data_IF_307725275190
#
_entry.id   IF_307725275190
#
_cell.length_a   1.000
_cell.length_b   1.000
_cell.length_c   1.000
_cell.angle_alpha   90.00
_cell.angle_beta   90.00
_cell.angle_gamma   90.00
#
_symmetry.space_group_name_H-M   'P 1'
#
loop_
_entity.id
_entity.type
_entity.pdbx_description
1 polymer ?
#
# COMPACT_ATOMS: atom_id res chain seq x y z
N UNK A 1 -17.78 5.40 -22.72
CA UNK A 1 -18.18 5.73 -21.38
C UNK A 1 -18.38 4.89 -20.48
N UNK A 2 -19.07 3.64 -20.10
CA UNK A 2 -19.08 2.39 -19.61
C UNK A 2 -17.88 1.71 -19.49
N UNK A 3 -17.05 1.65 -20.77
CA UNK A 3 -15.64 0.89 -20.72
C UNK A 3 -14.45 1.52 -20.10
N UNK A 4 -14.55 2.82 -20.08
CA UNK A 4 -13.62 3.54 -19.19
C UNK A 4 -13.94 3.29 -17.87
N UNK A 5 -14.74 3.27 -17.33
CA UNK A 5 -15.56 2.88 -15.92
C UNK A 5 -15.35 1.86 -15.73
N UNK A 6 -15.54 0.40 -16.13
CA UNK A 6 -15.39 -0.36 -15.68
C UNK A 6 -13.33 -0.70 -15.94
N UNK A 7 -13.26 -0.21 -16.81
CA UNK A 7 -11.23 -0.36 -16.73
C UNK A 7 -10.74 0.11 -15.72
N UNK A 8 -11.08 1.26 -15.11
CA UNK A 8 -10.57 2.06 -13.59
C UNK A 8 -11.26 1.30 -12.78
N UNK A 9 -12.44 0.62 -12.60
CA UNK A 9 -13.01 0.06 -11.52
C UNK A 9 -12.21 -1.54 -11.30
N UNK A 10 -12.05 -1.96 -12.70
CA UNK A 10 -11.02 -3.44 -12.63
C UNK A 10 -9.68 -3.43 -12.38
N UNK A 11 -8.82 -2.59 -12.74
CA UNK A 11 -8.11 -1.95 -11.99
C UNK A 11 -7.67 -1.98 -10.56
N UNK A 12 -8.45 -0.95 -10.05
CA UNK A 12 -8.84 -0.64 -8.18
C UNK A 12 -8.74 -2.12 -7.82
N UNK A 13 -9.38 -2.40 -8.14
CA UNK A 13 -10.30 -3.52 -7.54
C UNK A 13 -9.07 -5.16 -8.21
N UNK A 14 -8.84 -5.27 -8.88
CA UNK A 14 -7.62 -5.94 -9.67
C UNK A 14 -6.11 -5.97 -8.21
N UNK A 15 -5.92 -4.09 -7.69
CA UNK A 15 -4.48 -4.04 -7.40
C UNK A 15 -5.54 -4.07 -5.58
N UNK A 16 -6.47 -4.01 -5.33
CA UNK A 16 -7.38 -4.11 -4.20
C UNK A 16 -6.62 -5.32 -3.73
N UNK A 17 -7.10 -6.40 -4.20
CA UNK A 17 -7.05 -7.68 -4.17
C UNK A 17 -5.58 -8.48 -4.15
N UNK A 18 -5.05 -7.88 -5.41
CA UNK A 18 -3.65 -7.90 -4.86
C UNK A 18 -2.75 -7.89 -3.71
N UNK A 19 -2.90 -6.29 -3.64
CA UNK A 19 -2.57 -6.30 -2.26
C UNK A 19 -2.73 -6.72 -1.21
N UNK A 20 -3.80 -6.81 -0.69
CA UNK A 20 -4.33 -7.61 0.26
C UNK A 20 -3.96 -8.96 0.08
N UNK A 21 -4.38 -10.13 -1.10
CA UNK A 21 -3.44 -11.08 -1.19
C UNK A 21 -2.33 -10.67 -0.30
N UNK A 22 -0.74 -10.16 -1.29
CA UNK A 22 0.41 -9.82 -0.42
C UNK A 22 0.44 -9.61 0.87
N UNK A 23 -0.10 -8.69 1.47
CA UNK A 23 -0.09 -8.14 2.59
C UNK A 23 -0.63 -9.23 3.86
N UNK A 24 -1.60 -10.32 3.29
CA UNK A 24 -2.32 -11.19 4.38
C UNK A 24 -0.98 -11.91 4.29
N UNK A 25 -0.09 -12.35 2.99
CA UNK A 25 0.85 -13.46 2.75
C UNK A 25 2.16 -13.01 3.80
N UNK A 26 2.55 -12.08 3.64
CA UNK A 26 3.79 -11.51 4.26
C UNK A 26 3.46 -11.45 6.33
N UNK A 27 2.49 -10.92 6.57
CA UNK A 27 1.28 -10.85 7.70
C UNK A 27 1.85 -12.83 8.00
N UNK A 28 0.75 -13.67 7.43
CA UNK A 28 1.28 -14.99 8.17
C UNK A 28 2.07 -15.88 7.89
N UNK A 29 2.62 -15.35 7.63
CA UNK A 29 4.38 -16.18 6.25
C UNK A 29 5.47 -15.52 7.76
N UNK A 30 6.09 -16.79 8.47
CA UNK A 30 7.03 -16.61 9.03
C UNK A 30 8.56 -16.42 8.20
N UNK A 31 8.59 -16.83 7.16
CA UNK A 31 9.39 -16.67 6.07
C UNK A 31 9.34 -15.67 5.48
N UNK A 32 8.62 -14.59 5.17
CA UNK A 32 8.97 -12.93 4.67
C UNK A 32 9.11 -12.48 5.51
N UNK A 33 10.00 -11.82 6.03
CA UNK A 33 10.20 -10.62 6.67
C UNK A 33 10.22 -9.21 5.93
N UNK A 34 9.35 -8.15 6.25
CA UNK A 34 9.46 -6.69 5.85
C UNK A 34 9.26 -5.77 7.03
N UNK A 35 9.49 -4.54 6.48
CA UNK A 35 10.43 -3.76 7.47
C UNK A 35 8.66 -3.07 7.56
N UNK A 36 8.39 -2.49 8.59
CA UNK A 36 7.19 -1.92 9.39
C UNK A 36 6.55 -1.10 8.34
N UNK A 37 7.13 0.12 7.56
CA UNK A 37 6.67 1.08 6.62
C UNK A 37 5.98 0.40 5.56
N UNK A 38 6.55 -0.98 5.25
CA UNK A 38 6.05 -1.69 3.96
C UNK A 38 5.14 -1.94 4.14
N UNK A 39 4.18 -2.48 5.42
CA UNK A 39 2.64 -2.48 6.12
C UNK A 39 2.05 -1.54 5.73
N UNK A 40 2.41 -0.52 6.23
CA UNK A 40 1.68 0.85 6.36
C UNK A 40 1.37 1.42 4.70
N UNK A 41 2.23 1.32 3.56
CA UNK A 41 2.16 1.41 2.52
C UNK A 41 1.74 0.27 1.93
N UNK A 42 1.42 -0.85 2.13
CA UNK A 42 0.13 -1.80 1.49
C UNK A 42 -1.10 -1.30 1.81
N UNK A 43 -1.39 -1.12 3.23
CA UNK A 43 -2.46 -0.64 3.96
C UNK A 43 -3.12 0.87 3.10
N UNK A 44 -2.43 1.58 2.44
CA UNK A 44 -2.80 3.09 2.19
C UNK A 44 -3.02 2.77 0.56
N UNK A 45 -2.25 1.95 0.50
CA UNK A 45 -3.07 1.69 -1.30
C UNK A 45 -4.49 0.57 -1.20
N UNK A 46 -4.28 -0.21 -0.25
CA UNK A 46 -5.25 -1.00 -0.30
C UNK A 46 -6.79 0.43 0.21
N UNK A 47 -6.78 1.29 1.21
CA UNK A 47 -7.39 1.85 1.53
C UNK A 47 -7.71 2.91 -0.03
N UNK A 48 -6.80 3.34 -0.39
CA UNK A 48 -7.21 4.02 -1.76
C UNK A 48 -7.94 3.25 -2.67
N UNK A 49 -7.84 2.10 -2.98
CA UNK A 49 -8.65 1.26 -4.05
C UNK A 49 -9.91 1.27 -3.29
N UNK A 50 -10.27 0.83 -2.14
CA UNK A 50 -11.34 0.80 -2.28
C UNK A 50 -12.09 2.24 -1.56
N UNK A 51 -11.61 3.44 -1.23
CA UNK A 51 -12.54 4.59 -1.71
C UNK A 51 -12.79 5.29 -3.03
N UNK A 52 -11.80 4.92 -4.08
CA UNK A 52 -12.07 4.78 -5.77
C UNK A 52 -13.31 3.90 -6.05
N UNK A 53 -13.51 2.65 -5.27
CA UNK A 53 -14.23 1.60 -5.62
C UNK A 53 -15.82 1.91 -4.46
N UNK A 54 -16.00 2.79 -3.52
CA UNK A 54 -17.08 2.65 -2.71
C UNK A 54 -18.54 2.66 -4.05
N UNK A 55 -18.21 3.79 -4.86
CA UNK A 55 -19.92 3.95 -5.38
C UNK A 55 -19.98 2.44 -6.33
N UNK A 56 -19.15 1.46 -6.67
CA UNK A 56 -19.36 0.35 -7.39
C UNK A 56 -19.81 -0.43 -6.94
N UNK A 57 -19.66 -1.07 -5.68
CA UNK A 57 -20.16 -2.10 -4.44
C UNK A 57 -21.63 -1.35 -3.83
N UNK A 58 -22.59 0.08 -4.47
CA UNK A 58 -23.64 0.35 -4.13
C UNK A 58 -24.56 0.50 -6.05
N UNK A 59 -23.59 -0.16 -6.07
CA UNK A 59 -24.57 -0.41 -7.73
C UNK A 59 -24.61 0.71 -8.58
N UNK A 60 -23.81 1.70 -8.39
CA UNK A 60 -23.27 3.08 -9.11
C UNK A 60 -22.89 3.00 -10.46
N UNK A 61 -22.90 1.47 -11.00
CA UNK A 61 -22.91 0.96 -12.62
C UNK A 61 -23.64 1.64 -13.46
N UNK A 62 -24.90 1.91 -12.93
CA UNK A 62 -26.65 2.61 -14.08
C UNK A 62 -26.10 4.26 -13.68
N UNK A 63 -26.02 4.71 -14.82
CA UNK A 63 -25.85 5.93 -14.76
C UNK A 63 -26.99 6.82 -14.16
N UNK A 64 -28.00 6.44 -14.50
CA UNK A 64 -29.41 6.70 -13.73
C UNK A 64 -29.43 6.75 -12.16
N UNK A 65 -28.93 5.64 -11.53
CA UNK A 65 -28.54 5.77 -10.03
C UNK A 65 -27.81 6.87 -9.13
N UNK A 66 -29.03 7.76 -9.02
CA UNK A 66 -28.45 8.66 -7.83
C UNK A 66 -27.87 7.89 -6.58
N UNK A 67 -26.42 8.20 -6.33
CA UNK A 67 -26.23 7.19 -5.08
C UNK A 67 -26.46 8.53 -4.09
N UNK A 68 -26.55 8.09 -2.55
CA UNK A 68 -27.10 8.61 -1.54
C UNK A 68 -25.52 9.45 -1.10
N UNK A 69 -26.53 11.29 -0.47
CA UNK A 69 -25.64 12.18 -1.00
C UNK A 69 -24.34 12.07 0.52
N UNK A 70 -24.90 11.01 1.52
CA UNK A 70 -24.05 11.02 2.29
C UNK A 70 -22.64 10.31 1.81
N UNK A 71 -23.03 9.09 1.46
CA UNK A 71 -21.63 8.11 0.64
C UNK A 71 -21.13 9.19 -0.50
N UNK A 72 -21.97 9.83 -1.08
CA UNK A 72 -21.23 10.58 -2.84
C UNK A 72 -20.29 11.54 -1.76
N UNK A 73 -20.78 12.33 -0.50
CA UNK A 73 -19.82 13.46 -0.26
C UNK A 73 -18.58 12.62 0.91
N UNK A 74 -18.96 11.38 1.55
CA UNK A 74 -17.77 10.39 1.92
C UNK A 74 -16.73 10.29 1.16
N UNK A 75 -17.02 9.74 -0.27
CA UNK A 75 -16.11 9.06 -1.15
C UNK A 75 -15.79 10.49 -1.47
N UNK A 76 -15.84 11.66 -2.12
CA UNK A 76 -15.37 12.68 -2.64
C UNK A 76 -14.08 12.80 -1.65
N UNK A 77 -14.43 12.96 -0.64
CA UNK A 77 -13.24 13.67 0.95
C UNK A 77 -12.21 12.44 0.82
N UNK A 78 -12.58 11.23 0.67
CA UNK A 78 -11.74 10.28 0.89
C UNK A 78 -10.55 10.19 -0.61
N UNK A 79 -11.30 10.41 -1.39
CA UNK A 79 -10.72 10.86 -3.10
C UNK A 79 -9.54 11.78 -3.13
N UNK A 80 -9.95 13.06 -2.55
CA UNK A 80 -9.06 13.98 -2.61
C UNK A 80 -7.88 13.84 -1.18
N UNK A 81 -8.17 13.26 -0.13
CA UNK A 81 -7.13 12.78 0.99
C UNK A 81 -6.31 11.75 0.91
N UNK A 82 -7.01 10.69 0.08
CA UNK A 82 -6.18 9.44 0.09
C UNK A 82 -4.60 9.53 -1.03
N UNK A 83 -4.59 10.36 -1.46
CA UNK A 83 -3.52 10.42 -2.43
C UNK A 83 -2.08 11.00 -1.61
N UNK A 84 -2.76 12.11 -0.52
CA UNK A 84 -1.33 12.75 0.05
C UNK A 84 -1.23 11.36 1.06
N UNK A 85 -1.68 10.52 1.91
CA UNK A 85 -1.56 9.47 2.31
C UNK A 85 -0.91 8.61 1.51
N UNK A 86 -1.36 8.40 0.44
CA UNK A 86 -0.32 7.11 -0.56
C UNK A 86 1.00 7.73 -0.50
N UNK A 87 0.69 9.12 -1.20
CA UNK A 87 2.01 9.76 -0.92
C UNK A 87 3.30 9.79 0.37
N UNK A 88 2.76 10.00 1.38
CA UNK A 88 3.50 9.67 2.09
C UNK A 88 3.80 8.36 3.13
N UNK A 89 2.99 7.74 2.88
CA UNK A 89 3.34 5.96 3.49
C UNK A 89 4.49 5.79 1.97
N UNK A 90 4.83 6.58 1.07
CA UNK A 90 5.70 6.19 0.07
C UNK A 90 7.10 6.96 0.36
N UNK A 91 6.92 8.07 0.35
CA UNK A 91 7.40 8.66 1.66
C UNK A 91 8.64 8.08 2.62
N UNK A 92 7.95 7.45 3.30
CA UNK A 92 8.14 6.76 4.78
C UNK A 92 9.07 5.95 4.32
N UNK A 93 8.46 5.14 3.22
CA UNK A 93 9.30 3.36 2.99
C UNK A 93 10.69 3.90 2.29
N UNK A 94 10.93 4.70 1.13
CA UNK A 94 11.65 5.61 0.94
C UNK A 94 12.77 5.96 1.77
N UNK A 95 12.41 6.93 3.17
CA UNK A 95 13.19 7.15 3.75
C UNK A 95 13.89 5.88 4.68
N UNK A 96 12.99 4.82 4.78
CA UNK A 96 13.65 3.88 5.92
C UNK A 96 14.28 2.99 5.07
N UNK A 97 13.95 3.18 3.55
CA UNK A 97 15.06 1.92 2.57
C UNK A 97 16.27 3.14 2.52
N UNK A 98 16.29 3.93 2.32
CA UNK A 98 17.52 5.09 2.39
C UNK A 98 18.20 5.11 3.64
N UNK A 99 17.65 5.11 4.69
CA UNK A 99 18.20 5.53 5.99
C UNK A 99 19.32 4.51 6.42
N UNK A 100 18.59 2.62 5.72
CA UNK A 100 19.12 1.75 5.80
C UNK A 100 20.51 1.52 4.51
N UNK A 101 20.35 1.99 3.60
CA UNK A 101 21.34 2.21 2.71
C UNK A 101 22.73 3.02 2.83
N UNK A 102 22.35 4.21 3.50
CA UNK A 102 22.97 5.36 3.70
C UNK A 102 23.90 5.22 5.10
N UNK A 103 23.29 4.49 6.12
CA UNK A 103 23.84 4.39 7.57
C UNK A 103 24.34 2.99 8.03
N UNK A 104 23.80 1.73 7.13
CA UNK A 104 23.53 0.20 7.39
C UNK A 104 24.72 -0.61 8.20
N UNK A 105 25.98 0.35 7.98
CA UNK A 105 27.01 -0.34 8.47
C UNK A 105 27.56 0.59 9.51
N UNK A 106 27.11 1.58 9.51
CA UNK A 106 28.16 2.79 10.64
C UNK A 106 27.07 2.86 12.04
N UNK A 107 25.93 2.66 11.52
CA UNK A 107 24.68 2.81 12.53
C UNK A 107 23.92 2.01 12.62
N UNK A 108 22.92 1.71 13.86
CA UNK A 108 22.09 0.39 14.34
C UNK A 108 20.89 1.27 12.75
N UNK A 109 20.14 -0.17 12.36
CA UNK A 109 18.91 0.02 11.50
C UNK A 109 17.95 0.90 12.02
N UNK A 110 17.05 1.61 11.37
CA UNK A 110 15.96 2.39 11.80
C UNK A 110 15.41 1.51 12.73
N UNK A 111 14.69 0.43 12.89
CA UNK A 111 14.30 -0.45 13.30
C UNK A 111 14.74 0.30 14.79
N UNK A 112 15.95 0.24 15.36
CA UNK A 112 16.26 0.42 16.91
C UNK A 112 15.77 1.38 17.22
N UNK A 113 15.50 2.63 16.75
CA UNK A 113 14.70 3.90 17.24
C UNK A 113 13.59 3.66 16.89
N UNK A 114 12.61 3.43 17.70
CA UNK A 114 11.25 3.33 17.86
C UNK A 114 10.73 4.54 17.56
N UNK A 115 10.87 5.53 18.21
CA UNK A 115 10.50 7.03 18.44
C UNK A 115 9.86 7.36 16.68
N UNK A 116 11.33 6.91 16.00
CA UNK A 116 11.20 7.47 14.75
C UNK A 116 10.53 6.60 13.56
N UNK A 117 10.24 5.32 13.93
CA UNK A 117 10.02 4.44 13.25
C UNK A 117 8.46 4.61 13.42
N UNK A 118 7.76 4.72 15.29
CA UNK A 118 6.54 4.99 15.19
C UNK A 118 6.32 6.38 14.54
N UNK A 119 6.84 7.49 14.29
CA UNK A 119 6.76 8.78 14.01
C UNK A 119 6.34 8.22 12.35
N UNK A 120 7.11 7.71 11.36
CA UNK A 120 7.01 7.32 10.32
C UNK A 120 5.56 6.09 9.79
N UNK A 121 5.64 5.60 11.11
CA UNK A 121 4.10 4.31 10.82
C UNK A 121 2.64 5.84 10.90
N UNK A 122 2.83 6.27 11.99
CA UNK A 122 1.48 6.99 12.44
C UNK A 122 1.31 8.39 12.06
N UNK A 123 2.70 9.47 11.47
CA UNK A 123 2.36 10.23 11.32
C UNK A 123 1.61 10.09 9.89
N UNK A 124 1.28 9.40 8.99
CA UNK A 124 0.96 9.46 7.93
C UNK A 124 -0.86 9.55 7.36
N UNK A 125 -1.08 8.79 8.77
CA UNK A 125 -2.67 8.35 9.07
C UNK A 125 -2.87 9.79 9.80
N UNK A 126 -2.59 10.25 10.70
CA UNK A 126 -2.88 11.35 11.15
C UNK A 126 -3.10 12.95 10.65
N UNK A 127 -2.14 12.64 9.62
CA UNK A 127 -2.25 13.86 8.52
C UNK A 127 -3.38 13.43 7.53
N UNK A 128 -3.22 12.27 7.18
CA UNK A 128 -4.50 11.82 6.41
C UNK A 128 -5.91 12.38 6.94
N UNK A 129 -6.02 11.83 8.40
CA UNK A 129 -7.31 12.15 8.51
C UNK A 129 -7.84 13.37 9.00
N UNK A 130 -6.96 14.39 9.84
CA UNK A 130 -7.69 15.44 9.63
C UNK A 130 -7.56 16.17 7.83
N UNK A 131 -7.15 15.95 6.95
CA UNK A 131 -7.73 15.82 5.68
C UNK A 131 -8.22 15.32 5.22
N UNK A 132 -9.13 14.56 5.59
CA UNK A 132 -9.81 13.90 4.93
C UNK A 132 -11.29 14.52 6.03
N UNK A 133 -11.25 14.59 7.26
CA UNK A 133 -12.15 15.43 8.23
C UNK A 133 -12.24 16.42 7.33
N UNK A 134 -11.45 17.23 7.37
CA UNK A 134 -11.92 18.60 6.39
C UNK A 134 -12.19 18.88 5.67
N UNK A 135 -11.71 18.09 4.32
CA UNK A 135 -12.99 17.42 3.40
C UNK A 135 -14.20 17.42 3.76
N UNK A 136 -14.60 16.05 3.97
CA UNK A 136 -15.93 15.83 5.18
C UNK A 136 -16.44 16.89 5.22
N UNK A 137 -16.32 17.41 6.20
CA UNK A 137 -16.96 18.93 7.02
C UNK A 137 -17.28 19.88 5.97
N UNK A 138 -16.21 20.10 4.65
CA UNK A 138 -16.71 20.87 3.81
C UNK A 138 -17.92 20.74 3.06
N UNK A 139 -17.58 19.18 2.09
CA UNK A 139 -18.25 18.29 1.40
C UNK A 139 -20.02 18.47 2.71
N UNK A 140 -20.12 18.25 3.77
CA UNK A 140 -21.48 18.14 4.99
C UNK A 140 -21.78 19.84 4.71
N UNK A 141 -21.17 21.01 4.67
CA UNK A 141 -21.11 22.37 4.87
C UNK A 141 -21.77 22.74 3.07
N UNK A 142 -21.11 22.11 2.47
CA UNK A 142 -21.63 22.48 0.63
C UNK A 142 -21.87 20.83 -0.16
N UNK A 143 -23.25 20.60 0.53
CA UNK A 143 -23.76 18.88 -0.25
C UNK A 143 -24.31 19.50 -1.20
N UNK A 144 -24.60 20.62 -2.12
CA UNK A 144 -24.91 21.03 -3.30
C UNK A 144 -23.70 20.54 -4.16
N UNK A 145 -22.62 21.01 -3.75
CA UNK A 145 -21.28 20.87 -4.91
C UNK A 145 -20.97 19.66 -4.50
N UNK A 146 -21.39 18.69 -4.27
CA UNK A 146 -20.99 17.56 -4.13
C UNK A 146 -22.00 16.65 -4.81
N UNK A 147 -21.36 16.02 -6.58
CA UNK A 147 -22.06 15.39 -7.46
C UNK A 147 -21.44 14.55 -8.24
N UNK A 148 -21.70 13.61 -8.42
CA UNK A 148 -21.37 12.54 -9.72
C UNK A 148 -21.51 13.02 -11.19
N UNK A 149 -20.29 13.77 -12.14
CA UNK A 149 -20.65 13.88 -13.37
C UNK A 149 -20.72 12.98 -14.21
N UNK A 150 -21.51 12.76 -15.20
CA UNK A 150 -22.17 11.95 -15.93
C UNK A 150 -21.08 11.86 -16.83
N UNK A 151 -18.99 12.20 -16.60
CA UNK A 151 -18.55 11.37 -17.02
C UNK A 151 -17.52 10.88 -15.80
N UNK A 152 -17.69 10.74 -14.95
CA UNK A 152 -16.83 10.70 -13.78
C UNK A 152 -17.36 9.24 -13.22
N UNK A 153 -16.06 8.22 -12.43
CA UNK A 153 -16.41 6.97 -12.11
C UNK A 153 -16.53 6.76 -10.67
N UNK A 154 -16.36 8.41 -10.09
CA UNK A 154 -16.83 8.39 -8.74
C UNK A 154 -17.14 9.74 -8.36
N UNK A 155 -17.53 10.00 -7.27
CA UNK A 155 -18.06 11.78 -6.77
C UNK A 155 -16.97 12.40 -6.38
N UNK A 156 -17.37 13.72 -6.98
CA UNK A 156 -16.07 14.89 -6.70
C UNK A 156 -17.17 16.18 -6.17
N UNK A 157 -16.16 17.18 -5.62
CA UNK A 157 -16.40 18.47 -5.21
C UNK A 157 -16.37 19.16 -6.17
N UNK A 158 -17.44 19.85 -7.22
CA UNK A 158 -17.39 20.32 -8.01
C UNK A 158 -16.75 22.24 -7.78
N UNK A 159 -16.05 22.56 -6.67
CA UNK A 159 -15.21 23.58 -5.91
C UNK A 159 -13.96 23.02 -6.62
N UNK A 160 -13.05 24.42 -7.09
CA UNK A 160 -11.63 24.00 -7.24
C UNK A 160 -10.58 23.95 -6.12
N UNK A 161 -11.33 24.32 -4.72
CA UNK A 161 -10.51 24.53 -3.57
C UNK A 161 -10.49 23.13 -3.31
N UNK A 162 -11.10 22.31 -2.93
CA UNK A 162 -10.46 20.82 -2.77
C UNK A 162 -9.81 20.37 -3.55
N UNK A 163 -9.55 20.15 -5.02
CA UNK A 163 -9.07 19.59 -5.88
C UNK A 163 -7.09 20.53 -5.63
N UNK A 164 -7.44 21.78 -5.73
CA UNK A 164 -6.16 22.91 -5.27
C UNK A 164 -5.81 22.36 -3.79
N UNK A 165 -6.54 22.22 -3.29
CA UNK A 165 -5.30 22.08 -1.93
C UNK A 165 -5.16 20.68 -1.86
N UNK A 166 -5.73 19.90 -1.99
CA UNK A 166 -5.62 17.87 -2.74
C UNK A 166 -4.10 18.03 -3.08
N UNK A 167 -3.99 18.50 -4.30
CA UNK A 167 -2.69 18.74 -5.72
C UNK A 167 -1.61 19.75 -4.59
N UNK A 168 -2.18 20.69 -3.88
CA UNK A 168 -0.84 21.13 -2.88
C UNK A 168 -0.24 20.31 -2.40
N UNK A 169 -0.90 19.64 -1.46
CA UNK A 169 -0.18 19.34 -0.24
C UNK A 169 0.61 17.85 -1.06
N UNK A 170 -0.24 16.92 -1.78
CA UNK A 170 0.70 15.83 -2.86
C UNK A 170 2.38 16.60 -3.84
N UNK A 171 1.80 17.43 -4.27
CA UNK A 171 2.86 17.97 -4.77
C UNK A 171 4.39 18.30 -3.75
N UNK A 172 3.51 18.58 -2.40
CA UNK A 172 4.56 19.47 -1.80
C UNK A 172 5.53 17.91 -1.16
N UNK A 173 4.25 16.80 -0.82
CA UNK A 173 5.39 15.45 -0.33
C UNK A 173 6.07 14.81 -1.43
N UNK A 174 5.38 14.82 -2.74
CA UNK A 174 6.33 14.28 -3.95
C UNK A 174 7.57 14.95 -4.48
N UNK A 175 7.72 15.83 -4.05
CA UNK A 175 8.66 16.97 -4.32
C UNK A 175 10.23 16.76 -2.90
N UNK A 176 9.17 16.65 -2.05
CA UNK A 176 10.26 15.98 -0.86
C UNK A 176 10.98 14.13 -0.88
N UNK A 177 10.31 13.90 -2.41
CA UNK A 177 10.46 12.47 -2.24
C UNK A 177 12.01 12.67 -3.51
N UNK A 178 11.56 13.83 -4.34
CA UNK A 178 13.33 13.47 -5.25
C UNK A 178 14.77 13.42 -4.24
N UNK A 179 14.91 14.66 -3.51
CA UNK A 179 16.13 14.77 -3.28
C UNK A 179 16.64 13.42 -2.07
N UNK A 180 15.16 12.70 -1.22
CA UNK A 180 15.88 11.02 -1.03
C UNK A 180 15.70 10.59 -2.20
N UNK A 181 15.49 10.32 -3.09
CA UNK A 181 15.42 9.31 -4.39
C UNK A 181 17.09 9.37 -4.83
N UNK A 182 17.32 10.66 -5.03
CA UNK A 182 18.34 11.21 -5.39
C UNK A 182 19.76 10.53 -5.05
N UNK A 183 19.88 10.47 -3.46
CA UNK A 183 20.49 10.96 -2.44
C UNK A 183 20.56 8.95 -2.54
N UNK A 184 19.49 8.43 -2.48
CA UNK A 184 19.58 6.85 -2.23
C UNK A 184 19.92 6.48 -3.45
N UNK A 185 19.49 6.60 -4.29
CA UNK A 185 20.70 6.62 -5.65
C UNK A 185 22.00 6.51 -5.95
N UNK A 186 22.61 7.34 -5.54
CA UNK A 186 23.52 8.06 -5.53
C UNK A 186 25.21 7.13 -4.25
N UNK A 187 23.70 6.84 -3.03
CA UNK A 187 24.14 6.02 -2.36
C UNK A 187 24.84 5.11 -2.93
N UNK A 188 23.69 3.97 -3.49
CA UNK A 188 23.89 2.79 -4.27
C UNK A 188 24.98 2.88 -5.19
N UNK A 189 24.85 3.86 -5.90
CA UNK A 189 25.59 3.77 -7.22
C UNK A 189 27.32 3.84 -6.55
N UNK A 190 27.28 4.63 -5.63
CA UNK A 190 28.56 5.00 -4.59
C UNK A 190 28.68 3.43 -4.11
N UNK A 191 28.21 2.48 -3.73
CA UNK A 191 28.33 1.99 -3.02
C UNK A 191 28.48 0.47 -4.20
N UNK A 192 28.21 0.39 -4.84
CA UNK A 192 28.05 -0.43 -5.86
C UNK A 192 29.63 -0.42 -6.94
N UNK A 193 29.82 0.39 -6.86
CA UNK A 193 31.06 1.07 -7.95
C UNK A 193 32.28 1.11 -7.39
N UNK A 194 32.36 0.88 -5.78
CA UNK A 194 33.60 0.90 -4.61
C UNK A 194 33.34 -0.17 -4.78
N UNK A 195 33.16 -1.86 -5.39
CA UNK A 195 32.99 -2.88 -5.22
C UNK A 195 34.02 -3.97 -5.76
N UNK A 196 35.67 -3.78 -5.24
CA UNK A 196 36.17 -5.32 -5.28
C UNK A 196 37.14 -5.49 -4.45
N UNK A 197 36.15 -6.01 -2.79
CA UNK A 197 36.72 -7.07 -2.63
C UNK A 197 35.26 -6.91 -1.17
N UNK A 198 34.69 -5.48 -0.91
CA UNK A 198 34.07 -5.40 0.39
C UNK A 198 32.49 -5.11 0.34
N UNK A 199 31.46 -5.41 -0.77
CA UNK A 199 30.10 -5.28 -0.52
C UNK A 199 29.50 -5.59 0.28
N UNK A 200 29.15 -4.48 0.99
CA UNK A 200 28.30 -5.02 2.79
C UNK A 200 26.55 -4.91 2.31
N UNK A 201 26.05 -4.83 0.99
CA UNK A 201 24.72 -4.47 0.70
C UNK A 201 24.95 -6.21 0.42
N UNK A 202 23.58 -6.40 1.46
CA UNK A 202 22.93 -7.88 1.10
C UNK A 202 22.06 -7.63 -0.60
N UNK A 203 21.87 -8.71 -1.82
CA UNK A 203 21.00 -8.74 -2.73
C UNK A 203 19.75 -8.76 -2.12
N UNK A 204 19.12 -9.28 -1.22
CA UNK A 204 17.90 -9.13 -1.14
C UNK A 204 17.42 -7.80 -0.81
N UNK A 205 18.63 -6.63 0.26
CA UNK A 205 18.19 -5.63 0.31
C UNK A 205 18.10 -4.47 -1.17
N UNK A 206 19.07 -4.86 -1.90
CA UNK A 206 19.35 -3.73 -2.87
C UNK A 206 18.38 -4.62 -3.75
N UNK A 207 17.59 -6.04 -3.50
CA UNK A 207 16.03 -5.73 -4.86
C UNK A 207 15.19 -5.34 -4.10
N UNK A 208 14.99 -4.75 -2.84
CA UNK A 208 14.04 -3.97 -2.09
C UNK A 208 14.22 -2.71 -2.38
N UNK A 209 15.52 -1.99 -2.23
CA UNK A 209 15.60 -0.59 -2.79
C UNK A 209 15.17 -0.10 -4.34
N UNK A 210 15.66 -1.16 -5.32
CA UNK A 210 15.35 -0.99 -6.88
C UNK A 210 14.32 -1.12 -6.82
N UNK A 211 13.10 -1.74 -6.06
CA UNK A 211 11.42 -1.68 -6.19
C UNK A 211 10.85 -0.98 -5.71
N UNK A 212 11.50 0.04 -4.35
CA UNK A 212 11.37 1.36 -3.93
C UNK A 212 11.16 2.20 -4.84
N UNK A 213 12.52 2.75 -5.20
CA UNK A 213 13.30 3.50 -6.06
C UNK A 213 12.55 3.46 -7.37
N UNK A 214 11.74 2.36 -8.17
CA UNK A 214 11.31 2.06 -9.37
C UNK A 214 9.56 2.73 -9.17
N UNK A 215 9.20 2.16 -7.74
CA UNK A 215 7.67 2.73 -7.52
C UNK A 215 7.89 4.34 -7.32
N UNK A 216 8.65 4.63 -6.31
CA UNK A 216 9.00 6.32 -5.88
C UNK A 216 9.21 7.02 -7.29
N UNK A 217 9.41 6.58 -8.29
CA UNK A 217 9.47 7.01 -9.72
C UNK A 217 8.27 7.18 -10.30
N UNK A 218 8.05 6.45 -10.54
CA UNK A 218 6.44 6.01 -10.95
C UNK A 218 5.46 6.73 -10.40
N UNK A 219 5.31 7.04 -8.89
CA UNK A 219 4.50 7.71 -8.22
C UNK A 219 5.11 9.27 -8.23
N UNK A 220 6.07 10.02 -8.66
CA UNK A 220 6.28 10.98 -8.75
C UNK A 220 5.66 11.82 -10.54
N UNK A 221 6.22 10.70 -11.14
CA UNK A 221 5.34 11.29 -12.45
C UNK A 221 3.93 10.87 -12.80
N UNK A 222 3.57 10.25 -12.00
CA UNK A 222 1.87 10.22 -11.99
C UNK A 222 1.31 11.34 -11.32
N UNK A 223 1.90 11.74 -10.15
CA UNK A 223 1.51 12.99 -9.17
C UNK A 223 1.87 14.25 -9.92
N UNK A 224 2.84 14.27 -10.56
CA UNK A 224 3.39 15.72 -11.86
C UNK A 224 1.92 15.93 -12.13
N UNK A 225 1.07 15.42 -12.74
CA UNK A 225 0.08 15.53 -13.11
C UNK A 225 -0.83 17.25 -12.49
N UNK A 226 -0.51 16.80 -10.56
CA UNK A 226 -0.87 17.74 -9.41
C UNK A 226 -0.60 19.22 -9.99
N UNK A 227 0.26 18.83 -10.49
CA UNK A 227 0.70 20.60 -11.07
C UNK A 227 0.23 21.03 -12.24
N UNK A 228 -0.47 20.27 -12.82
CA UNK A 228 -1.16 20.54 -14.12
C UNK A 228 -2.37 21.25 -13.90
N UNK A 229 -3.47 20.82 -12.48
CA UNK A 229 -4.26 21.17 -11.86
C UNK A 229 -4.07 21.93 -11.11
N UNK A 230 -2.96 22.48 -10.54
CA UNK A 230 -2.74 23.49 -9.93
C UNK A 230 -2.91 25.00 -11.23
N UNK A 231 -2.15 24.55 -12.74
CA UNK A 231 -2.21 25.72 -13.43
C UNK A 231 -3.82 25.51 -14.24
N UNK A 232 -5.22 25.28 -13.68
CA UNK A 232 -6.11 25.02 -14.44
C UNK A 232 -6.67 24.66 -15.45
N UNK A 233 -5.34 23.45 -16.28
CA UNK A 233 -5.41 22.78 -16.89
C UNK A 233 -6.58 21.86 -16.73
N UNK A 234 -7.62 21.51 -17.88
CA UNK A 234 -8.51 19.90 -17.35
C UNK A 234 -7.97 19.08 -17.50
N UNK A 235 -7.73 17.83 -16.83
CA UNK A 235 -7.43 16.58 -17.18
C UNK A 235 -8.44 15.88 -17.86
N UNK A 236 -8.43 14.85 -18.49
CA UNK A 236 -9.19 14.34 -18.95
C UNK A 236 -9.30 13.35 -18.63
N UNK A 237 -10.69 12.26 -19.17
CA UNK A 237 -10.61 10.25 -18.47
C UNK A 237 -9.32 9.61 -18.42
N UNK A 238 -8.10 10.21 -19.30
CA UNK A 238 -7.26 9.30 -19.45
C UNK A 238 -6.14 9.59 -17.91
N UNK A 239 -6.50 10.76 -17.50
CA UNK A 239 -5.64 10.67 -16.32
C UNK A 239 -5.67 10.04 -14.91
N UNK A 240 -7.26 9.82 -14.53
CA UNK A 240 -7.99 8.70 -14.05
C UNK A 240 -7.03 7.49 -14.00
N UNK A 241 -7.17 6.96 -15.27
CA UNK A 241 -6.58 5.86 -15.45
C UNK A 241 -4.90 5.21 -15.07
N UNK A 242 -4.19 6.59 -16.02
CA UNK A 242 -3.03 6.40 -15.09
C UNK A 242 -2.76 6.34 -13.33
N UNK A 243 -3.53 7.06 -13.14
CA UNK A 243 -3.61 6.54 -11.74
C UNK A 243 -4.47 5.41 -10.97
N UNK A 244 -5.13 5.02 -11.56
CA UNK A 244 -5.50 3.51 -11.34
C UNK A 244 -4.09 2.59 -11.82
N UNK A 245 -3.32 2.96 -12.50
CA UNK A 245 -2.26 1.81 -13.16
C UNK A 245 -1.11 1.38 -11.77
N UNK A 246 -0.82 3.04 -11.33
CA UNK A 246 0.00 2.74 -9.74
C UNK A 246 -0.53 1.88 -9.24
N UNK A 247 -1.31 1.75 -8.50
CA UNK A 247 -1.82 0.22 -7.76
C UNK A 247 -1.36 -0.89 -7.43
N UNK A 248 -1.89 -0.83 -9.49
CA UNK A 248 -1.66 -2.38 -9.89
C UNK A 248 0.28 -2.83 -10.33
N UNK A 249 1.22 -1.58 -10.49
CA UNK A 249 2.43 -1.64 -10.55
C UNK A 249 3.02 -1.94 -8.82
N UNK A 250 2.38 -1.23 -8.08
CA UNK A 250 2.42 -1.63 -6.64
C UNK A 250 2.31 -3.46 -6.86
N UNK A 251 1.39 -3.69 -6.71
CA UNK A 251 1.22 -5.61 -6.77
C UNK A 251 2.11 -6.18 -7.25
N UNK A 252 2.64 -5.28 -8.55
CA UNK A 252 3.43 -6.48 -9.10
C UNK A 252 4.93 -5.51 -9.28
N UNK A 253 5.50 -5.17 -8.65
CA UNK A 253 6.66 -4.45 -8.03
C UNK A 253 6.63 -5.50 -6.73
N UNK A 254 5.63 -5.19 -5.88
CA UNK A 254 5.86 -5.64 -4.51
C UNK A 254 5.61 -7.37 -4.28
N UNK A 255 5.03 -8.17 -5.12
CA UNK A 255 4.20 -9.32 -5.41
C UNK A 255 5.45 -10.15 -6.60
N UNK A 256 5.32 -9.37 -7.08
CA UNK A 256 6.40 -10.19 -7.89
C UNK A 256 8.11 -10.67 -7.56
N UNK A 257 7.91 -11.52 -6.07
CA UNK A 257 8.95 -11.65 -5.51
C UNK A 257 8.82 -13.39 -5.17
N UNK A 258 10.28 -13.76 -5.30
CA UNK A 258 10.02 -15.73 -4.72
C UNK A 258 9.95 -16.19 -3.90
N UNK A 259 10.29 -14.89 -2.54
CA UNK A 259 9.95 -15.90 -1.52
C UNK A 259 8.31 -15.94 -1.09
N UNK A 260 7.18 -14.69 -1.78
CA UNK A 260 6.04 -14.78 -2.05
C UNK A 260 5.75 -16.18 -2.38
N UNK A 261 5.72 -16.20 -3.74
CA UNK A 261 5.61 -17.56 -4.60
C UNK A 261 6.36 -18.45 -3.66
N UNK A 262 7.07 -19.17 -3.14
CA UNK A 262 7.67 -20.18 -2.20
C UNK A 262 6.83 -20.17 -1.17
N UNK A 263 6.15 -19.03 -0.38
CA UNK A 263 5.43 -19.35 0.78
C UNK A 263 3.98 -19.93 -0.03
N UNK A 264 3.41 -19.61 -1.14
CA UNK A 264 2.23 -19.81 -1.54
C UNK A 264 2.50 -21.52 -2.02
N UNK A 265 3.53 -21.68 -2.55
CA UNK A 265 3.60 -23.11 -2.49
C UNK A 265 4.03 -24.25 -1.60
N UNK A 266 5.02 -23.61 -0.63
CA UNK A 266 4.45 -24.46 0.65
C UNK A 266 2.98 -24.69 1.36
N UNK A 267 2.43 -23.07 1.04
CA UNK A 267 1.18 -23.44 2.06
C UNK A 267 0.17 -24.46 1.33
N UNK A 268 -0.02 -24.53 -0.34
CA UNK A 268 -0.83 -25.50 -0.88
C UNK A 268 0.03 -26.66 -0.91
N UNK A 269 1.05 -27.49 -0.76
CA UNK A 269 1.77 -28.36 -0.33
C UNK A 269 1.43 -28.96 0.65
N UNK A 270 1.41 -27.84 1.87
CA UNK A 270 0.90 -28.50 3.20
C UNK A 270 -0.51 -28.79 3.65
N UNK A 271 -1.25 -28.18 2.59
CA UNK A 271 -2.79 -28.45 2.34
C UNK A 271 -3.29 -29.87 1.79
N UNK A 272 -2.00 -30.09 0.63
CA UNK A 272 -2.09 -31.25 -0.10
C UNK A 272 -1.89 -32.33 0.81
N UNK A 273 -0.88 -32.36 1.33
CA UNK A 273 -0.03 -33.45 2.53
C UNK A 273 -0.69 -33.25 3.93
N UNK A 274 -1.85 -32.95 4.24
CA UNK A 274 -2.83 -33.05 5.19
C UNK A 274 -3.70 -34.42 5.36
N UNK A 275 -3.36 -35.53 5.25
CA UNK A 275 -3.99 -36.98 4.99
C UNK A 275 -4.92 -36.79 6.46
N UNK A 276 -6.21 -36.57 5.96
CA UNK A 276 -7.26 -37.47 7.04
C UNK A 276 -6.73 -38.84 7.80
N UNK A 277 -6.29 -38.24 9.20
CA UNK A 277 -5.77 -39.23 9.96
C UNK A 277 -7.09 -40.65 10.52
N UNK A 278 -6.93 -41.69 10.08
CA UNK A 278 -7.99 -42.67 9.77
C UNK A 278 -8.48 -43.15 11.93
N UNK A 279 -9.39 -42.50 12.18
CA UNK A 279 -9.55 -42.58 14.20
C UNK A 279 -9.08 -43.87 13.99
N UNK A 280 -8.33 -44.02 14.32
CA UNK A 280 -7.59 -45.62 15.83
C UNK A 280 -8.24 -45.76 16.88
N UNK A 281 -9.36 -46.53 16.61
CA UNK A 281 -10.06 -46.72 18.45
C UNK A 281 -9.45 -47.65 19.01
N UNK A 282 -8.29 -47.56 19.38
CA UNK A 282 -7.53 -48.63 20.67
C UNK A 282 -7.61 -47.67 22.14
N UNK A 283 -9.11 -48.31 22.83
CA UNK A 283 -9.46 -48.87 23.86
C UNK A 283 -8.07 -50.26 24.27
N UNK A 284 -7.49 -50.18 25.43
CA UNK A 284 -7.87 -50.32 26.68
C UNK A 284 -6.27 -49.92 27.51
N UNK A 285 -6.31 -49.26 28.37
CA UNK A 285 -5.24 -49.57 29.39
C UNK A 285 -5.15 -50.58 30.77
N UNK A 286 -4.34 -51.56 30.74
CA UNK A 286 -4.04 -52.22 32.04
C UNK A 286 -3.28 -52.68 32.30
N UNK A 287 -2.13 -52.07 33.12
CA UNK A 287 -2.31 -52.13 34.48
C UNK A 287 -0.58 -53.12 35.18
N UNK A 288 0.53 -52.36 34.96
CA UNK A 288 1.07 -52.29 35.91
C UNK A 288 1.63 -51.24 36.32
N UNK A 289 1.70 -51.34 38.15
CA UNK A 289 3.23 -51.01 38.66
C UNK A 289 2.55 -52.55 40.08
N UNK A 290 3.93 -52.80 41.10
CA UNK A 290 4.86 -52.45 41.15
C UNK A 290 5.62 -53.44 42.62
N UNK A 291 6.66 -53.17 42.28
CA UNK A 291 7.78 -53.64 43.47
C UNK A 291 7.74 -54.78 44.45
N UNK A 292 9.09 -55.50 44.74
CA UNK A 292 9.56 -55.83 46.00
C UNK A 292 8.58 -56.78 47.25
N UNK A 293 9.34 -58.06 47.04
CA UNK A 293 9.19 -58.35 48.35
C UNK A 293 10.81 -59.39 48.62
N UNK A 294 11.36 -59.58 49.55
CA UNK A 294 12.86 -60.26 50.20
C UNK A 294 12.80 -61.12 50.59
N UNK A 295 13.45 -62.16 50.64
CA UNK A 295 14.11 -63.12 51.27
C UNK A 295 14.60 -64.04 50.45
N UNK A 296 15.87 -64.91 50.32
CA UNK A 296 17.01 -64.96 51.28
C UNK A 296 18.12 -65.02 50.73
#
# INVERSE_FOLDING_TARGET
MPTLFYTFIGLQLSSAIGMSLIFLTVVFSPLVKRCSTWYTFCVSWILSCFSYSLLFFVGGSDPSHVPNQNLCITQAALIYSVPTLTALTTLSLLVHSWYNVHFGISRPPLEANYKTVIALLVAPYIIWFFIFLGFLLFGLAHSPLVNRLSKSSYCIITSAIPTKMSSLFVVMVTSSMLPVQVSLGLSLCRNLYHNDSTSTISIPTLQVVIRVMIFSFLTLVAFAEGVIYIFDLSPGPFMDIIMAWLPVFGVLIFGMQKDIFRTWILWTSRLVKSPKKPYRKDSTPSLTPDNSVRSD
#
